data_IF_337511656587
#
_entry.id   IF_337511656587
#
_cell.length_a   1.000
_cell.length_b   1.000
_cell.length_c   1.000
_cell.angle_alpha   90.00
_cell.angle_beta   90.00
_cell.angle_gamma   90.00
#
_symmetry.space_group_name_H-M   'P 1'
#
loop_
_entity.id
_entity.type
_entity.pdbx_description
1 polymer ?
#
# COMPACT_ATOMS: atom_id res chain seq x y z
N UNK A 1 -14.52 -16.21 4.48
CA UNK A 1 -13.03 -16.49 5.27
C UNK A 1 -12.23 -16.73 4.02
N UNK A 2 -12.71 -17.79 3.08
CA UNK A 2 -12.03 -18.40 2.14
C UNK A 2 -11.63 -17.70 1.11
N UNK A 3 -12.85 -16.83 0.92
CA UNK A 3 -12.90 -16.08 -0.37
C UNK A 3 -12.54 -14.44 0.02
N UNK A 4 -11.79 -14.23 1.65
CA UNK A 4 -11.11 -12.96 1.95
C UNK A 4 -9.71 -13.13 1.81
N UNK A 5 -9.65 -14.44 2.17
CA UNK A 5 -8.18 -14.40 1.56
C UNK A 5 -7.67 -14.80 0.13
N UNK A 6 -8.37 -15.36 -0.92
CA UNK A 6 -8.34 -14.86 -2.25
C UNK A 6 -8.53 -13.41 -2.31
N UNK A 7 -9.02 -12.72 -2.15
CA UNK A 7 -9.38 -11.29 -2.07
C UNK A 7 -8.44 -10.48 -1.79
N UNK A 8 -7.49 -10.94 -0.72
CA UNK A 8 -6.31 -10.18 -0.44
C UNK A 8 -5.24 -10.92 -1.55
N UNK A 9 -5.00 -12.47 -1.93
CA UNK A 9 -4.23 -12.83 -2.68
C UNK A 9 -3.81 -12.56 -4.05
N UNK A 10 -4.90 -11.71 -4.67
CA UNK A 10 -5.08 -11.42 -5.83
C UNK A 10 -4.48 -10.07 -6.26
N UNK A 11 -4.21 -9.29 -5.31
CA UNK A 11 -3.69 -8.07 -5.50
C UNK A 11 -1.74 -8.23 -5.04
N UNK A 12 -1.79 -9.24 -4.29
CA UNK A 12 -0.31 -9.53 -4.11
C UNK A 12 0.23 -10.59 -5.27
N UNK A 13 -0.54 -11.36 -6.03
CA UNK A 13 0.05 -11.62 -7.31
C UNK A 13 0.71 -10.51 -8.00
N UNK A 14 -0.64 -9.86 -8.15
CA UNK A 14 -0.01 -8.36 -8.86
C UNK A 14 1.02 -7.58 -8.67
N UNK A 15 1.52 -7.74 -6.98
CA UNK A 15 2.40 -6.97 -6.52
C UNK A 15 3.52 -7.80 -7.14
N UNK A 16 3.45 -9.28 -7.21
CA UNK A 16 5.03 -9.69 -8.08
C UNK A 16 5.36 -9.49 -8.82
N UNK A 17 3.89 -9.41 -10.23
CA UNK A 17 4.21 -9.12 -11.63
C UNK A 17 4.59 -7.69 -11.51
N UNK A 18 4.07 -6.58 -10.66
CA UNK A 18 4.90 -4.99 -10.92
C UNK A 18 5.95 -5.05 -10.58
N UNK A 19 6.80 -5.70 -9.20
CA UNK A 19 8.05 -6.06 -9.09
C UNK A 19 8.72 -6.20 -9.91
N UNK A 20 8.48 -7.69 -10.94
CA UNK A 20 9.18 -8.58 -11.52
C UNK A 20 9.64 -6.97 -12.76
N UNK A 21 8.35 -6.25 -13.07
CA UNK A 21 8.67 -5.31 -14.52
C UNK A 21 9.72 -4.11 -13.53
N UNK A 22 9.76 -3.76 -12.53
CA UNK A 22 10.89 -2.89 -11.68
C UNK A 22 12.22 -3.46 -11.83
N UNK A 23 12.40 -4.82 -11.25
CA UNK A 23 13.80 -5.45 -11.47
C UNK A 23 13.98 -5.72 -12.67
N UNK A 24 13.26 -5.77 -13.93
CA UNK A 24 14.10 -5.73 -15.13
C UNK A 24 14.14 -4.43 -15.76
N UNK A 25 13.71 -3.38 -15.54
CA UNK A 25 13.92 -2.50 -15.44
C UNK A 25 15.30 -1.69 -15.18
N UNK A 26 15.82 -2.22 -14.12
CA UNK A 26 16.91 -2.14 -13.23
C UNK A 26 18.09 -2.85 -13.96
N UNK A 27 17.85 -4.29 -14.49
CA UNK A 27 18.64 -4.89 -15.47
C UNK A 27 18.98 -4.00 -16.80
N UNK A 28 18.24 -3.16 -16.93
CA UNK A 28 18.20 -2.41 -18.42
C UNK A 28 18.91 -1.19 -18.02
N UNK A 29 19.49 -0.83 -16.85
CA UNK A 29 19.62 0.59 -16.81
C UNK A 29 19.24 1.79 -16.16
N UNK A 30 17.87 1.18 -15.88
CA UNK A 30 16.93 2.13 -15.16
C UNK A 30 17.77 2.55 -13.78
N UNK A 31 17.58 3.60 -13.36
CA UNK A 31 18.02 3.82 -12.01
C UNK A 31 16.85 5.00 -11.55
N UNK A 32 16.44 4.26 -10.25
CA UNK A 32 14.91 4.72 -9.80
C UNK A 32 15.54 6.22 -9.08
N UNK A 33 16.45 6.89 -9.05
CA UNK A 33 17.09 8.06 -8.71
C UNK A 33 17.16 8.61 -7.58
N UNK A 34 16.90 7.34 -6.35
CA UNK A 34 16.33 7.45 -4.48
C UNK A 34 17.86 7.87 -4.34
N UNK A 35 18.96 8.64 -4.17
CA UNK A 35 19.73 9.27 -3.96
C UNK A 35 19.71 8.62 -2.02
N UNK A 36 20.54 7.84 -2.09
CA UNK A 36 20.55 7.44 -0.45
C UNK A 36 21.88 8.25 0.34
N UNK A 37 21.35 9.23 0.52
CA UNK A 37 22.00 10.23 1.38
C UNK A 37 21.38 10.51 2.58
N UNK A 38 22.46 10.53 3.45
CA UNK A 38 21.45 10.26 4.92
C UNK A 38 20.82 11.78 5.24
N UNK A 39 21.69 12.82 4.60
CA UNK A 39 20.58 14.32 4.68
C UNK A 39 18.95 13.67 4.39
N UNK A 40 18.91 12.90 3.45
CA UNK A 40 17.54 12.88 3.12
C UNK A 40 16.53 11.91 3.61
N UNK A 41 17.76 11.15 4.84
CA UNK A 41 16.56 10.09 5.65
C UNK A 41 15.96 11.41 6.59
N UNK A 42 16.59 12.03 7.09
CA UNK A 42 16.10 13.56 8.07
C UNK A 42 15.37 14.50 7.21
N UNK A 43 15.53 14.59 6.25
CA UNK A 43 14.32 15.32 5.44
C UNK A 43 13.16 14.33 4.95
N UNK A 44 13.17 13.49 4.76
CA UNK A 44 12.00 12.43 4.87
C UNK A 44 11.73 12.78 6.16
N UNK A 45 11.78 12.15 7.31
CA UNK A 45 11.30 11.99 8.22
C UNK A 45 10.61 13.18 8.94
N UNK A 46 11.29 14.30 8.65
CA UNK A 46 10.56 15.70 9.11
C UNK A 46 9.54 15.85 8.19
N UNK A 47 9.65 15.45 7.26
CA UNK A 47 8.41 16.13 6.20
C UNK A 47 7.17 15.21 6.50
N UNK A 48 7.68 13.69 6.52
CA UNK A 48 6.30 12.93 7.54
C UNK A 48 6.32 12.99 8.44
N UNK A 49 6.82 13.39 8.77
CA UNK A 49 6.25 13.89 10.33
C UNK A 49 5.40 15.36 10.14
N UNK A 50 5.41 16.16 9.53
CA UNK A 50 4.76 17.00 9.23
C UNK A 50 3.71 17.14 8.19
N UNK A 51 3.87 16.18 7.60
CA UNK A 51 2.22 15.53 7.23
C UNK A 51 1.25 14.93 7.59
N UNK A 52 1.89 13.50 8.49
CA UNK A 52 1.27 13.28 9.34
C UNK A 52 0.20 13.96 10.44
N UNK A 53 0.97 14.90 10.58
CA UNK A 53 0.56 15.94 11.76
C UNK A 53 -0.35 17.24 11.00
N UNK A 54 -0.33 17.22 9.92
CA UNK A 54 -1.08 17.90 9.35
C UNK A 54 -2.54 16.84 8.91
N UNK A 55 -2.45 15.78 8.26
CA UNK A 55 -3.33 14.86 8.24
C UNK A 55 -4.08 14.58 9.39
N UNK A 56 -3.78 14.57 10.72
CA UNK A 56 -4.17 14.17 12.14
C UNK A 56 -5.14 15.40 12.58
N UNK A 57 -4.58 16.37 12.55
CA UNK A 57 -5.35 17.77 12.05
C UNK A 57 -6.11 18.06 12.13
N UNK A 58 -6.11 17.82 10.16
CA UNK A 58 -6.94 18.12 9.63
C UNK A 58 -8.67 16.89 9.85
N UNK A 59 -7.97 16.03 10.08
CA UNK A 59 -8.91 14.80 10.11
C UNK A 59 -9.70 15.03 11.08
N UNK A 60 -9.41 16.04 12.61
CA UNK A 60 -10.00 16.77 13.75
C UNK A 60 -11.07 17.50 13.71
N UNK A 61 -10.70 18.67 12.51
CA UNK A 61 -11.54 19.29 11.98
C UNK A 61 -12.43 19.35 10.58
N UNK A 62 -12.29 18.71 9.91
CA UNK A 62 -12.75 18.23 8.95
C UNK A 62 -12.66 16.64 8.10
N UNK A 63 -12.82 15.82 8.82
CA UNK A 63 -13.06 14.33 8.99
C UNK A 63 -13.13 14.16 7.35
N UNK A 64 -14.58 14.07 7.00
CA UNK A 64 -14.87 13.61 5.44
C UNK A 64 -13.83 14.43 4.39
N UNK A 65 -13.66 15.86 4.77
CA UNK A 65 -12.76 16.26 3.53
C UNK A 65 -11.55 15.66 3.14
N UNK A 66 -10.84 16.00 4.48
CA UNK A 66 -9.60 14.93 4.10
C UNK A 66 -9.36 13.92 4.43
N UNK A 67 -10.48 12.62 4.51
CA UNK A 67 -10.70 11.68 3.62
C UNK A 67 -10.91 11.51 2.58
N UNK A 68 -11.46 12.39 2.09
CA UNK A 68 -11.94 12.54 0.28
C UNK A 68 -10.27 12.83 -0.03
N UNK A 69 -9.85 13.37 0.11
CA UNK A 69 -8.78 14.17 -0.29
C UNK A 69 -7.02 12.92 -0.06
N UNK A 70 -7.47 11.90 0.93
CA UNK A 70 -6.71 10.91 1.11
C UNK A 70 -6.81 9.93 -0.29
N UNK A 71 -8.40 9.75 -0.46
CA UNK A 71 -8.94 8.92 -1.52
C UNK A 71 -8.00 9.46 -3.01
N UNK A 72 -8.04 10.63 -2.99
CA UNK A 72 -7.43 11.39 -4.14
C UNK A 72 -6.14 11.35 -4.54
N UNK A 73 -5.58 11.29 -3.42
CA UNK A 73 -4.08 11.80 -3.08
C UNK A 73 -3.53 9.94 -3.49
N UNK A 74 -4.14 9.14 -3.09
CA UNK A 74 -3.85 7.88 -2.85
C UNK A 74 -4.10 6.81 -4.28
N UNK A 75 -5.16 7.64 -4.98
CA UNK A 75 -5.60 7.03 -6.43
C UNK A 75 -4.63 7.70 -7.58
N UNK A 76 -4.38 9.12 -7.21
CA UNK A 76 -3.32 9.70 -8.42
C UNK A 76 -2.13 9.25 -8.22
N UNK A 77 -1.64 8.98 -6.94
CA UNK A 77 0.03 8.61 -6.58
C UNK A 77 0.39 7.06 -7.43
N UNK A 78 -1.08 6.26 -6.96
CA UNK A 78 -1.34 4.46 -7.57
C UNK A 78 -1.44 4.79 -9.18
N UNK A 79 -2.19 5.72 -9.37
CA UNK A 79 -2.68 6.16 -10.99
C UNK A 79 -0.60 6.41 -12.06
N UNK A 80 -0.01 7.20 -11.04
CA UNK A 80 1.39 7.52 -11.52
C UNK A 80 2.48 6.78 -11.43
N UNK A 81 2.20 5.84 -9.95
CA UNK A 81 3.08 4.36 -9.61
C UNK A 81 2.61 3.92 -11.58
N UNK A 82 1.57 2.94 -11.31
CA UNK A 82 1.27 2.09 -12.41
C UNK A 82 1.79 3.14 -14.31
N UNK A 83 2.07 4.44 -14.53
CA UNK A 83 2.41 4.90 -15.29
C UNK A 83 4.10 4.55 -15.63
N UNK A 84 4.99 4.90 -14.13
CA UNK A 84 6.20 4.57 -14.04
C UNK A 84 6.60 3.09 -14.24
N UNK A 85 5.95 2.07 -13.79
CA UNK A 85 5.53 0.45 -14.02
C UNK A 85 5.46 0.41 -15.87
N UNK A 86 4.49 1.12 -16.12
CA UNK A 86 4.25 1.21 -17.59
C UNK A 86 5.45 1.29 -18.38
N UNK A 87 6.33 2.96 -18.21
CA UNK A 87 7.14 3.00 -19.03
C UNK A 87 8.61 1.81 -18.76
N UNK A 88 8.31 1.44 -17.60
CA UNK A 88 9.99 0.75 -17.10
C UNK A 88 9.20 -0.46 -18.34
N UNK A 89 8.37 -1.25 -18.05
CA UNK A 89 8.24 -2.15 -18.63
C UNK A 89 8.27 -2.02 -20.47
N UNK A 90 8.18 -1.01 -20.88
CA UNK A 90 8.53 -0.18 -22.34
C UNK A 90 9.74 -0.17 -22.67
N UNK A 91 10.75 0.51 -21.51
CA UNK A 91 11.90 0.33 -21.82
C UNK A 91 12.88 -1.04 -21.97
N UNK A 92 12.29 -1.80 -20.43
CA UNK A 92 12.80 -3.26 -21.12
C UNK A 92 12.63 -3.75 -21.91
N UNK A 93 11.33 -3.95 -22.87
CA UNK A 93 11.01 -4.70 -23.77
C UNK A 93 11.24 -4.01 -25.30
N UNK A 94 11.83 -2.88 -25.44
CA UNK A 94 12.46 -2.19 -26.43
C UNK A 94 11.14 -2.07 -27.50
N UNK A 95 9.96 -2.00 -27.10
CA UNK A 95 8.61 -1.68 -27.94
C UNK A 95 7.95 -0.41 -27.21
N UNK A 96 8.80 0.82 -27.14
CA UNK A 96 8.33 1.78 -26.59
C UNK A 96 7.78 2.66 -27.30
N UNK A 97 7.87 2.90 -28.67
CA UNK A 97 6.77 4.07 -29.09
C UNK A 97 5.27 3.35 -29.24
N UNK A 98 5.31 2.39 -29.31
CA UNK A 98 3.85 1.54 -29.84
C UNK A 98 2.85 1.67 -28.60
N UNK A 99 3.67 1.81 -26.80
CA UNK A 99 2.66 1.27 -25.47
C UNK A 99 2.44 2.49 -25.01
N UNK A 100 3.79 3.82 -25.01
CA UNK A 100 3.45 5.03 -24.99
C UNK A 100 2.00 5.61 -25.38
N UNK A 101 1.60 5.33 -26.43
CA UNK A 101 0.37 5.30 -26.90
C UNK A 101 -1.21 4.53 -25.87
N UNK A 102 -0.72 3.53 -25.36
CA UNK A 102 -1.18 2.90 -23.87
C UNK A 102 -1.24 3.99 -22.59
N UNK A 103 -0.47 4.48 -22.19
CA UNK A 103 -0.23 5.86 -21.57
C UNK A 103 -0.74 6.72 -21.00
N UNK A 104 -1.94 7.10 -22.41
CA UNK A 104 -2.13 8.23 -22.69
C UNK A 104 -4.09 7.89 -22.24
N UNK A 105 -4.38 6.90 -22.67
CA UNK A 105 -6.02 7.09 -21.89
C UNK A 105 -5.65 6.25 -20.86
N UNK A 106 -5.19 5.26 -20.44
CA UNK A 106 -4.93 4.66 -19.29
C UNK A 106 -4.63 5.94 -18.05
N UNK A 107 -3.38 6.98 -18.04
CA UNK A 107 -3.18 7.82 -17.47
C UNK A 107 -4.74 9.02 -17.38
N UNK A 108 -5.32 9.16 -18.39
CA UNK A 108 -6.59 9.81 -18.26
C UNK A 108 -7.88 9.13 -17.57
N UNK A 109 -8.07 7.69 -17.61
CA UNK A 109 -8.84 6.65 -16.97
C UNK A 109 -8.51 6.85 -15.81
N UNK A 110 -7.14 6.62 -14.58
CA UNK A 110 -6.91 6.63 -13.78
C UNK A 110 -6.77 8.05 -13.03
N UNK A 111 -6.75 9.13 -13.42
CA UNK A 111 -7.00 10.55 -13.40
C UNK A 111 -8.64 10.96 -12.99
N UNK A 112 -9.50 10.32 -13.95
CA UNK A 112 -11.00 10.67 -14.26
C UNK A 112 -11.40 9.92 -13.23
N UNK A 113 -11.46 8.40 -13.00
CA UNK A 113 -11.42 7.43 -11.87
C UNK A 113 -11.16 7.67 -10.38
N UNK A 114 -10.07 8.88 -10.00
CA UNK A 114 -9.80 9.24 -8.99
C UNK A 114 -10.54 10.54 -8.76
N UNK A 115 -10.66 11.29 -9.30
CA UNK A 115 -11.80 12.25 -9.16
C UNK A 115 -13.17 12.09 -8.94
N UNK A 116 -13.61 11.05 -9.86
CA UNK A 116 -14.91 10.58 -9.46
C UNK A 116 -14.95 9.91 -8.22
N UNK A 117 -13.64 9.38 -7.78
CA UNK A 117 -13.80 8.56 -6.22
C UNK A 117 -13.70 9.80 -5.07
N UNK A 118 -13.23 10.79 -5.45
CA UNK A 118 -13.49 12.14 -4.88
C UNK A 118 -14.62 12.39 -4.44
N UNK A 119 -15.18 12.90 -5.83
CA UNK A 119 -16.51 13.81 -5.63
C UNK A 119 -17.75 12.34 -4.77
N UNK A 120 -17.52 11.25 -4.82
CA UNK A 120 -18.61 10.27 -4.53
C UNK A 120 -19.35 10.08 -5.04
N UNK A 121 -18.59 10.17 -6.53
CA UNK A 121 -19.34 9.44 -7.69
C UNK A 121 -19.61 8.08 -8.07
N UNK A 122 -18.26 7.32 -7.97
CA UNK A 122 -18.02 5.87 -7.70
C UNK A 122 -18.76 5.53 -6.79
N UNK A 123 -19.09 4.10 -7.02
CA UNK A 123 -20.08 2.64 -6.30
C UNK A 123 -18.76 2.35 -5.13
N UNK A 124 -19.16 2.70 -3.87
CA UNK A 124 -18.09 2.34 -3.29
C UNK A 124 -17.07 1.10 -3.47
N UNK A 125 -17.68 -0.18 -4.26
CA UNK A 125 -16.87 -1.05 -4.66
C UNK A 125 -16.10 -0.70 -5.82
N UNK A 126 -16.54 0.42 -6.80
CA UNK A 126 -15.07 0.58 -7.57
C UNK A 126 -14.41 1.30 -7.07
N UNK A 127 -14.27 2.26 -5.88
CA UNK A 127 -13.60 2.75 -4.99
C UNK A 127 -12.88 2.24 -4.46
N UNK A 128 -13.39 1.02 -3.71
CA UNK A 128 -12.45 0.14 -2.94
C UNK A 128 -11.43 -0.53 -3.78
N UNK A 129 -11.95 -1.49 -5.46
CA UNK A 129 -10.81 -2.09 -6.41
C UNK A 129 -10.30 -0.89 -6.68
N UNK A 130 -10.27 0.27 -6.98
CA UNK A 130 -9.64 1.78 -7.53
C UNK A 130 -8.00 1.71 -5.97
N UNK A 131 -8.57 1.60 -4.89
CA UNK A 131 -7.74 2.20 -3.97
C UNK A 131 -6.81 0.87 -3.99
N UNK A 132 -7.75 -0.39 -3.39
CA UNK A 132 -6.57 -1.38 -4.16
C UNK A 132 -5.58 -1.27 -5.22
N UNK A 133 -6.29 -1.47 -5.70
CA UNK A 133 -4.59 -1.38 -7.29
C UNK A 133 -3.76 -0.31 -7.31
N UNK A 134 -3.91 0.85 -6.57
CA UNK A 134 -3.30 2.03 -6.41
C UNK A 134 -2.05 1.30 -5.41
N UNK A 135 -2.52 1.33 -4.30
CA UNK A 135 -1.80 0.77 -3.29
C UNK A 135 -0.85 -0.23 -3.60
N UNK A 136 -1.43 -1.37 -4.54
CA UNK A 136 -0.46 -2.28 -4.25
C UNK A 136 0.28 -1.95 -5.52
N UNK A 137 0.39 -1.27 -6.51
CA UNK A 137 1.03 -0.64 -7.36
C UNK A 137 2.28 0.26 -6.66
N UNK A 138 1.68 1.04 -5.96
CA UNK A 138 2.80 2.15 -5.44
C UNK A 138 3.30 1.34 -3.85
N UNK A 139 2.84 0.54 -3.28
CA UNK A 139 3.98 -0.91 -2.77
C UNK A 139 4.75 -1.45 -3.25
N UNK A 140 4.56 -1.86 -4.46
CA UNK A 140 5.50 -2.98 -5.40
C UNK A 140 6.53 -1.47 -5.87
N UNK A 141 6.18 -0.68 -6.44
CA UNK A 141 7.33 0.42 -6.76
C UNK A 141 8.05 0.92 -5.46
N UNK A 142 7.37 1.31 -4.58
CA UNK A 142 8.12 1.98 -3.44
C UNK A 142 9.50 0.83 -2.72
N UNK A 143 8.66 -0.68 -2.41
CA UNK A 143 9.23 -1.60 -1.93
C UNK A 143 10.64 -2.24 -2.54
N UNK A 144 10.25 -2.14 -3.90
CA UNK A 144 11.13 -2.67 -4.93
C UNK A 144 12.38 -1.33 -5.54
N UNK A 145 12.01 -0.12 -5.15
CA UNK A 145 13.26 1.20 -5.09
C UNK A 145 13.77 1.48 -3.81
N UNK A 146 13.09 0.77 -2.79
CA UNK A 146 13.90 1.42 -1.32
C UNK A 146 14.67 0.29 -1.08
N UNK A 147 16.24 0.79 -0.35
CA UNK A 147 16.87 0.09 0.34
C UNK A 147 16.16 -0.95 1.51
N UNK A 148 16.41 -2.05 1.20
CA UNK A 148 15.76 -3.48 2.66
C UNK A 148 15.65 -3.03 3.85
N UNK A 149 16.96 -2.17 4.51
CA UNK A 149 16.62 -1.73 5.47
C UNK A 149 15.92 -0.60 6.11
N UNK A 150 15.92 0.22 5.07
CA UNK A 150 14.65 1.21 5.29
C UNK A 150 13.11 0.75 5.04
N UNK A 151 13.31 -0.16 4.56
CA UNK A 151 11.27 -0.82 4.08
C UNK A 151 11.31 -1.70 5.35
N UNK A 152 12.44 -2.64 5.64
CA UNK A 152 11.96 -3.31 7.05
C UNK A 152 11.50 -2.17 8.18
N UNK A 153 12.28 -1.31 8.41
CA UNK A 153 12.39 -0.26 9.65
C UNK A 153 10.97 0.66 9.21
N UNK A 154 10.87 0.91 7.97
CA UNK A 154 9.26 1.70 8.08
C UNK A 154 8.17 0.73 8.39
N UNK A 155 8.10 -0.90 7.87
CA UNK A 155 7.19 -1.31 7.76
C UNK A 155 6.94 -1.81 9.27
N UNK A 156 7.86 -1.73 10.22
CA UNK A 156 8.20 -2.42 11.44
C UNK A 156 7.58 -1.21 12.42
N UNK A 157 7.74 0.04 11.74
CA UNK A 157 7.13 1.44 12.54
C UNK A 157 5.75 1.17 12.20
N UNK A 158 5.33 0.77 11.08
CA UNK A 158 3.87 1.02 10.48
C UNK A 158 2.62 0.11 11.35
N UNK A 159 3.79 -1.08 11.33
CA UNK A 159 2.71 -2.25 11.95
C UNK A 159 2.30 -1.79 13.56
N UNK A 160 3.57 -1.67 14.65
CA UNK A 160 4.09 -0.90 15.99
C UNK A 160 2.83 0.20 15.57
N UNK A 161 2.81 1.24 15.01
CA UNK A 161 1.91 2.43 15.10
C UNK A 161 0.55 1.95 14.58
N UNK A 162 -0.12 0.51 13.91
CA UNK A 162 -1.04 0.68 13.75
C UNK A 162 -1.58 -0.22 14.97
N UNK A 163 -0.63 -0.99 15.37
CA UNK A 163 -1.36 -1.53 16.87
C UNK A 163 -1.43 -0.43 17.86
N UNK A 164 -0.57 0.17 18.46
CA UNK A 164 -0.74 1.59 19.32
C UNK A 164 -2.20 2.07 19.16
N UNK A 165 -2.28 2.70 17.70
CA UNK A 165 -3.73 3.03 17.14
C UNK A 165 -5.01 2.51 17.45
N UNK A 166 -5.15 1.20 17.14
CA UNK A 166 -5.92 0.33 17.56
C UNK A 166 -6.33 0.18 18.82
N UNK A 167 -5.10 -0.48 19.74
CA UNK A 167 -5.56 -0.69 21.30
C UNK A 167 -5.63 1.04 21.94
N UNK A 168 -5.17 1.63 21.59
CA UNK A 168 -5.33 3.30 22.58
C UNK A 168 -6.89 3.89 21.71
N UNK A 169 -7.52 3.57 21.05
CA UNK A 169 -8.92 3.73 20.14
C UNK A 169 -8.01 5.31 20.06
N UNK A 170 -6.71 5.61 19.62
CA UNK A 170 -6.39 7.04 19.46
C UNK A 170 -7.28 7.45 18.60
N UNK A 171 -7.56 7.27 17.04
CA UNK A 171 -8.39 8.01 16.28
C UNK A 171 -9.45 8.03 16.56
N UNK A 172 -10.23 7.13 17.02
CA UNK A 172 -11.86 7.29 17.74
C UNK A 172 -11.87 8.35 18.64
N UNK A 173 -11.11 8.56 20.19
CA UNK A 173 -10.59 9.40 20.38
C UNK A 173 -10.85 11.44 20.14
N UNK A 174 -9.66 10.75 18.92
CA UNK A 174 -8.92 12.27 17.93
C UNK A 174 -10.06 12.87 17.56
N UNK A 175 -11.05 12.15 16.80
CA UNK A 175 -12.01 12.79 16.02
C UNK A 175 -13.47 12.55 16.32
N UNK A 176 -13.73 12.03 17.53
CA UNK A 176 -14.94 11.19 17.57
C UNK A 176 -15.58 10.07 17.26
N UNK A 177 -16.42 9.36 17.66
CA UNK A 177 -16.87 7.62 17.37
C UNK A 177 -18.06 8.03 16.13
N UNK A 178 -18.24 8.68 15.88
CA UNK A 178 -18.91 9.24 14.62
C UNK A 178 -18.21 9.54 13.10
N UNK A 179 -17.53 10.56 13.48
CA UNK A 179 -16.88 10.93 12.24
C UNK A 179 -15.24 9.66 12.54
N UNK A 180 -15.55 8.85 12.81
CA UNK A 180 -14.37 7.86 13.03
C UNK A 180 -15.12 6.96 11.75
N UNK A 181 -16.76 6.31 12.42
CA UNK A 181 -16.94 5.42 11.35
C UNK A 181 -17.16 5.86 9.81
N UNK A 182 -17.34 7.49 9.66
CA UNK A 182 -17.34 7.86 8.59
C UNK A 182 -15.91 8.27 7.58
N UNK A 183 -14.80 8.01 8.62
CA UNK A 183 -13.57 7.96 7.93
C UNK A 183 -13.40 6.77 7.55
N UNK A 184 -13.23 5.78 8.69
CA UNK A 184 -13.05 4.38 8.41
C UNK A 184 -13.80 3.74 7.00
N UNK A 185 -14.91 3.95 7.23
CA UNK A 185 -16.00 3.43 5.78
C UNK A 185 -15.87 3.76 4.63
N UNK A 186 -14.36 4.95 4.45
CA UNK A 186 -13.63 5.49 3.23
C UNK A 186 -12.61 4.98 2.67
N UNK A 187 -12.23 4.81 3.99
CA UNK A 187 -10.57 4.45 3.48
C UNK A 187 -10.33 2.87 4.07
N UNK A 188 -11.22 2.03 4.15
CA UNK A 188 -11.19 0.48 4.50
C UNK A 188 -12.28 -0.15 3.74
N UNK A 189 -12.08 -1.66 3.34
CA UNK A 189 -12.32 -2.26 2.10
C UNK A 189 -13.25 -3.23 3.22
N UNK A 190 -14.53 -3.46 2.98
CA UNK A 190 -15.49 -3.73 3.16
C UNK A 190 -15.33 -5.58 3.04
N UNK A 191 -14.79 -6.53 4.05
CA UNK A 191 -14.45 -7.79 4.03
C UNK A 191 -16.14 -8.33 4.03
N UNK A 192 -16.40 -9.62 3.77
CA UNK A 192 -17.62 -10.50 4.50
C UNK A 192 -17.57 -10.84 6.21
N UNK A 193 -16.60 -10.36 6.77
CA UNK A 193 -16.46 -10.63 8.08
C UNK A 193 -15.44 -9.58 8.81
N UNK A 194 -14.94 -8.55 8.29
CA UNK A 194 -14.27 -7.97 8.44
C UNK A 194 -13.81 -6.47 7.90
N UNK A 195 -12.70 -5.43 7.89
CA UNK A 195 -12.51 -4.51 7.09
C UNK A 195 -10.93 -4.57 7.36
N UNK A 196 -10.13 -4.39 5.68
CA UNK A 196 -8.87 -4.29 5.55
C UNK A 196 -8.63 -2.71 5.26
N UNK A 197 -7.93 -2.32 5.92
CA UNK A 197 -7.08 -1.11 5.49
C UNK A 197 -6.58 -1.23 4.44
N UNK A 198 -6.94 0.77 3.59
CA UNK A 198 -5.84 0.49 2.38
C UNK A 198 -4.55 0.46 2.40
N UNK A 199 -3.67 1.11 3.82
CA UNK A 199 -2.45 0.93 4.16
C UNK A 199 -2.02 -0.35 4.48
N UNK A 200 -2.43 -1.64 4.89
CA UNK A 200 -2.08 -2.82 5.05
C UNK A 200 -2.01 -3.49 3.58
N UNK A 201 -2.87 -3.17 2.35
CA UNK A 201 -2.34 -3.42 0.99
C UNK A 201 -0.86 -2.60 0.79
N UNK A 202 -0.73 -1.53 1.07
CA UNK A 202 0.69 -1.00 0.78
C UNK A 202 1.97 -1.47 1.64
N UNK A 203 1.60 -1.95 2.32
CA UNK A 203 2.44 -2.69 3.48
C UNK A 203 3.05 -3.92 2.61
N UNK A 204 2.01 -4.43 2.58
CA UNK A 204 1.78 -5.66 2.41
C UNK A 204 2.74 -6.13 0.98
N UNK A 205 2.35 -4.87 0.01
CA UNK A 205 2.96 -5.09 -1.14
C UNK A 205 4.49 -4.80 -1.58
N UNK A 206 4.69 -3.36 -0.75
CA UNK A 206 5.93 -3.22 -0.16
C UNK A 206 7.03 -4.03 0.09
N UNK A 207 6.37 -4.88 1.30
CA UNK A 207 7.04 -6.76 1.78
C UNK A 207 7.37 -7.37 0.57
N UNK A 208 6.32 -7.89 0.13
CA UNK A 208 6.37 -8.90 -1.07
C UNK A 208 7.46 -7.95 -2.59
N UNK A 209 7.59 -7.06 -2.64
CA UNK A 209 8.37 -6.49 -3.27
C UNK A 209 9.73 -6.66 -3.21
N UNK A 210 10.34 -5.66 -1.75
CA UNK A 210 11.26 -6.08 -1.60
C UNK A 210 11.88 -7.55 -0.96
N UNK A 211 10.96 -8.66 -0.63
CA UNK A 211 11.47 -9.74 -0.55
C UNK A 211 11.80 -10.63 -1.87
N UNK A 212 11.17 -9.89 -3.30
CA UNK A 212 11.13 -10.39 -4.54
C UNK A 212 12.67 -9.93 -5.20
N UNK A 213 13.11 -8.73 -4.32
CA UNK A 213 14.26 -8.35 -4.47
C UNK A 213 15.79 -9.12 -4.12
N UNK A 214 15.28 -9.40 -2.79
CA UNK A 214 16.34 -9.84 -2.14
C UNK A 214 16.60 -11.52 -1.93
N UNK A 215 15.67 -12.44 -2.29
CA UNK A 215 15.59 -13.47 -2.00
C UNK A 215 15.12 -13.95 -3.63
N UNK A 216 14.59 -13.29 -4.21
CA UNK A 216 13.88 -13.64 -5.67
C UNK A 216 12.29 -14.21 -5.59
N UNK A 217 12.09 -14.65 -6.58
CA UNK A 217 10.75 -15.27 -6.37
C UNK A 217 10.47 -16.26 -5.17
N UNK A 218 11.54 -17.22 -5.25
CA UNK A 218 10.50 -18.39 -4.29
C UNK A 218 10.44 -17.59 -2.61
N UNK A 219 11.38 -16.61 -2.26
CA UNK A 219 11.13 -15.36 -0.75
C UNK A 219 9.91 -15.01 -1.23
N UNK A 220 9.43 -14.31 -2.29
CA UNK A 220 8.14 -13.77 -2.77
C UNK A 220 7.07 -14.34 -2.16
N UNK A 221 7.06 -15.67 -2.90
CA UNK A 221 6.23 -16.96 -2.84
C UNK A 221 5.97 -17.04 -1.04
N UNK A 222 7.14 -17.24 -0.25
CA UNK A 222 7.07 -17.47 1.02
C UNK A 222 6.73 -15.97 1.55
N UNK A 223 6.99 -15.06 1.43
CA UNK A 223 6.58 -13.86 2.13
C UNK A 223 5.29 -13.83 2.08
N UNK A 224 4.57 -14.00 0.80
CA UNK A 224 2.92 -13.98 0.41
C UNK A 224 2.54 -15.43 1.15
N UNK A 225 2.62 -16.08 1.21
CA UNK A 225 2.13 -16.99 1.97
C UNK A 225 2.27 -16.97 3.22
N UNK A 226 2.77 -16.57 3.89
CA UNK A 226 3.16 -15.59 5.97
C UNK A 226 2.36 -14.91 6.17
N UNK A 227 2.32 -14.02 4.73
CA UNK A 227 1.38 -12.57 4.92
C UNK A 227 0.00 -13.07 5.52
N UNK A 228 -0.90 -14.44 4.43
CA UNK A 228 -2.05 -14.63 4.19
C UNK A 228 -2.17 -15.53 5.91
N UNK A 229 -0.98 -16.45 5.86
CA UNK A 229 -1.10 -16.77 7.16
C UNK A 229 -1.34 -16.20 8.52
N UNK A 230 -0.44 -14.56 8.35
CA UNK A 230 -0.69 -14.08 9.24
C UNK A 230 -2.06 -13.13 9.27
N UNK A 231 -2.89 -12.74 8.33
CA UNK A 231 -3.70 -12.28 7.79
C UNK A 231 -4.92 -12.85 8.46
N UNK A 232 -5.20 -14.49 8.38
CA UNK A 232 -5.92 -15.72 8.41
C UNK A 232 -6.13 -15.64 10.32
N UNK A 233 -4.71 -15.15 10.97
CA UNK A 233 -4.47 -15.41 12.35
C UNK A 233 -5.27 -14.24 12.90
N UNK A 234 -4.92 -13.03 12.32
CA UNK A 234 -5.65 -11.78 12.51
C UNK A 234 -6.97 -11.48 12.56
N UNK A 235 -7.89 -12.22 11.36
CA UNK A 235 -9.09 -12.51 10.90
C UNK A 235 -9.82 -13.30 12.21
N UNK A 236 -9.31 -14.53 12.67
CA UNK A 236 -9.93 -15.47 13.87
C UNK A 236 -9.62 -14.32 15.39
N UNK A 237 -8.33 -13.84 15.10
CA UNK A 237 -8.26 -13.23 16.54
C UNK A 237 -9.21 -11.41 16.62
N UNK A 238 -9.88 -11.26 15.75
CA UNK A 238 -10.67 -10.42 15.08
C UNK A 238 -11.67 -10.64 15.95
N UNK A 239 -12.46 -12.03 15.18
CA UNK A 239 -13.59 -12.83 15.59
C UNK A 239 -14.07 -12.81 17.45
N UNK A 240 -12.56 -13.05 17.84
CA UNK A 240 -12.63 -12.96 19.17
C UNK A 240 -12.93 -11.78 20.24
N UNK A 241 -12.30 -10.47 19.52
CA UNK A 241 -11.80 -9.03 19.78
C UNK A 241 -12.55 -8.50 19.08
N UNK A 242 -13.39 -7.26 19.36
CA UNK A 242 -14.11 -6.49 18.79
C UNK A 242 -13.01 -5.20 18.03
N UNK A 243 -11.69 -5.25 18.54
CA UNK A 243 -10.82 -4.51 17.30
C UNK A 243 -9.34 -5.40 17.49
N UNK A 244 -8.87 -5.47 16.06
CA UNK A 244 -7.16 -5.64 16.29
C UNK A 244 -6.55 -5.39 14.98
N UNK A 245 -5.41 -4.76 15.08
CA UNK A 245 -4.35 -4.39 14.20
C UNK A 245 -4.25 -5.29 13.62
N UNK A 246 -4.37 -4.95 12.15
CA UNK A 246 -4.50 -5.43 10.61
C UNK A 246 -2.89 -5.52 10.26
N UNK A 247 -2.20 -4.83 10.62
CA UNK A 247 -0.36 -4.98 10.20
C UNK A 247 0.35 -5.97 10.73
N UNK A 248 -0.14 -5.82 12.17
CA UNK A 248 1.41 -6.38 12.87
C UNK A 248 1.59 -7.87 12.92
N UNK A 249 0.41 -8.78 13.24
CA UNK A 249 0.78 -9.92 12.45
C UNK A 249 1.04 -10.71 10.98
N UNK A 250 0.71 -9.49 9.93
CA UNK A 250 0.80 -10.65 8.91
C UNK A 250 1.87 -9.53 8.33
N UNK A 251 2.29 -8.46 8.78
CA UNK A 251 3.99 -8.03 8.46
C UNK A 251 5.13 -8.43 9.02
N UNK A 252 4.83 -8.89 10.28
CA UNK A 252 5.76 -9.26 11.56
C UNK A 252 6.13 -10.63 10.90
N UNK A 253 5.17 -11.82 10.03
CA UNK A 253 5.68 -13.25 9.60
C UNK A 253 6.06 -12.59 8.62
N UNK A 254 5.77 -11.96 7.34
CA UNK A 254 5.53 -11.97 5.93
C UNK A 254 7.71 -11.08 6.33
N UNK A 255 7.94 -11.09 7.30
CA UNK A 255 9.15 -10.13 7.40
C UNK A 255 10.67 -11.28 7.70
N UNK A 256 10.07 -12.71 8.12
CA UNK A 256 10.80 -13.85 8.67
C UNK A 256 11.88 -13.95 7.18
N UNK A 257 11.60 -14.34 6.09
CA UNK A 257 12.01 -14.76 5.30
C UNK A 257 13.46 -13.42 4.81
N UNK A 258 13.20 -12.64 4.65
CA UNK A 258 14.01 -11.06 4.49
C UNK A 258 14.47 -11.17 5.59
N UNK A 259 14.29 -11.21 6.50
CA UNK A 259 15.38 -11.34 7.96
C UNK A 259 16.20 -12.57 8.22
N UNK A 260 15.92 -13.96 7.68
CA UNK A 260 16.71 -14.82 7.58
C UNK A 260 17.90 -14.93 6.55
N UNK A 261 17.35 -14.00 5.64
CA UNK A 261 18.22 -13.39 4.49
C UNK A 261 19.44 -12.85 4.11
N UNK A 262 19.62 -11.82 5.42
CA UNK A 262 20.14 -10.54 5.63
C UNK A 262 21.62 -11.30 6.70
#
# INVERSE_FOLDING_TARGET
MLKDLVFLAVPLAGTVLASVIVLSGRSAGFSTGVATGGVDVVTALATSSVLIFGVLYGLKHHPKRIANVLVLTFTLVGTISGLVLLKILFEASGVFPALFLLAIPLGYLGVRWSFLAYLGSLSRRKTSLLLIASSTLLGALIGASFPAVFTIVFLGGLAIMDFLVVETDFLARLIGSRNYESVTSVTTLPLETSFVGIGDFLAYSMLVAMSLQLIGVYGAIETIGLILVGSFVTLQITRMRTKTSGLLIPVGLGLIPVILSI
#
